data_IF_827005120405
#
_entry.id   IF_827005120405
#
_cell.length_a   1.000
_cell.length_b   1.000
_cell.length_c   1.000
_cell.angle_alpha   90.00
_cell.angle_beta   90.00
_cell.angle_gamma   90.00
#
_symmetry.space_group_name_H-M   'P 1'
#
loop_
_entity.id
_entity.type
_entity.pdbx_description
1 polymer ?
#
# COMPACT_ATOMS: atom_id res chain seq x y z
N UNK A 1 -19.25 -10.89 -18.57
CA UNK A 1 -19.35 -10.40 -19.32
C UNK A 1 -19.22 -8.72 -18.23
N UNK A 2 -18.10 -8.05 -17.95
CA UNK A 2 -17.77 -7.35 -17.33
C UNK A 2 -19.06 -6.42 -16.41
N UNK A 3 -19.22 -6.32 -15.45
CA UNK A 3 -20.19 -5.71 -14.74
C UNK A 3 -19.52 -4.05 -14.69
N UNK A 4 -20.30 -3.48 -15.38
CA UNK A 4 -20.71 -2.06 -15.31
C UNK A 4 -20.35 -1.36 -14.02
N UNK A 5 -19.32 -0.23 -14.10
CA UNK A 5 -19.15 0.55 -12.94
C UNK A 5 -20.24 2.04 -13.08
N UNK A 6 -20.67 2.72 -12.59
CA UNK A 6 -22.06 3.14 -12.36
C UNK A 6 -21.07 4.43 -11.70
N UNK A 7 -21.85 5.49 -12.93
CA UNK A 7 -20.87 6.77 -12.62
C UNK A 7 -21.63 7.15 -11.32
N UNK A 8 -20.76 8.09 -10.51
CA UNK A 8 -21.54 8.64 -9.11
C UNK A 8 -22.63 9.35 -9.08
N UNK A 9 -23.14 8.96 -8.29
CA UNK A 9 -24.64 9.91 -8.50
C UNK A 9 -24.84 11.44 -7.93
N UNK A 10 -23.46 11.31 -6.58
CA UNK A 10 -23.69 12.38 -5.83
C UNK A 10 -23.00 13.86 -6.69
N UNK A 11 -23.04 14.84 -6.63
CA UNK A 11 -22.21 15.86 -7.13
C UNK A 11 -20.87 16.25 -6.42
N UNK A 12 -20.23 16.81 -7.27
CA UNK A 12 -18.24 16.89 -6.53
C UNK A 12 -18.65 17.52 -5.61
N UNK A 13 -18.07 17.60 -4.52
CA UNK A 13 -18.04 18.57 -3.33
C UNK A 13 -19.19 18.03 -2.26
N UNK A 14 -19.72 17.40 -2.38
CA UNK A 14 -20.77 16.31 -1.33
C UNK A 14 -19.87 15.29 -0.46
N UNK A 15 -20.17 15.68 0.68
CA UNK A 15 -19.60 14.71 1.37
C UNK A 15 -19.59 13.46 1.70
N UNK A 16 -20.55 12.65 1.22
CA UNK A 16 -20.84 11.76 1.15
C UNK A 16 -20.53 10.80 -0.58
N UNK A 17 -20.24 11.44 -1.24
CA UNK A 17 -19.48 11.23 -2.53
C UNK A 17 -18.29 10.80 -2.59
N UNK A 18 -17.75 10.12 -1.94
CA UNK A 18 -16.45 9.58 -1.87
C UNK A 18 -16.79 7.63 -1.52
N UNK A 19 -17.78 7.77 -0.68
CA UNK A 19 -18.34 6.64 -0.05
C UNK A 19 -19.43 6.57 -1.15
N UNK A 20 -20.11 6.86 -1.89
CA UNK A 20 -20.99 6.35 -3.26
C UNK A 20 -19.90 6.18 -4.22
N UNK A 21 -18.81 6.42 -4.30
CA UNK A 21 -17.92 5.74 -4.99
C UNK A 21 -17.79 4.52 -5.37
N UNK A 22 -16.84 4.36 -3.40
CA UNK A 22 -17.06 3.13 -3.09
C UNK A 22 -18.06 1.90 -3.31
N UNK A 23 -19.35 2.22 -3.03
CA UNK A 23 -20.66 1.38 -3.51
C UNK A 23 -20.61 0.83 -4.85
N UNK A 24 -20.50 1.88 -5.71
CA UNK A 24 -20.41 2.33 -7.26
C UNK A 24 -19.33 1.27 -7.84
N UNK A 25 -18.14 0.99 -7.12
CA UNK A 25 -17.43 -0.34 -8.06
C UNK A 25 -17.37 -1.39 -6.79
N UNK A 26 -17.58 -1.96 -5.90
CA UNK A 26 -18.23 -2.89 -4.56
C UNK A 26 -18.23 -3.99 -6.04
N UNK A 27 -19.11 -4.19 -6.64
CA UNK A 27 -19.64 -4.93 -7.03
C UNK A 27 -19.00 -5.04 -8.21
N UNK A 28 -17.83 -4.47 -9.16
CA UNK A 28 -17.36 -4.51 -9.96
C UNK A 28 -15.91 -5.49 -9.74
N UNK A 29 -15.21 -4.85 -8.44
CA UNK A 29 -14.32 -5.46 -7.70
C UNK A 29 -14.48 -6.53 -7.33
N UNK A 30 -15.24 -7.43 -6.45
CA UNK A 30 -15.68 -8.43 -6.02
C UNK A 30 -15.59 -9.25 -7.50
N UNK A 31 -16.23 -8.94 -8.26
CA UNK A 31 -16.28 -9.82 -10.07
C UNK A 31 -15.34 -9.90 -10.06
N UNK A 32 -14.06 -8.83 -10.58
CA UNK A 32 -12.30 -9.35 -10.34
C UNK A 32 -12.68 -10.56 -9.33
N UNK A 33 -12.39 -9.78 -8.29
CA UNK A 33 -11.82 -11.51 -7.48
C UNK A 33 -12.14 -12.30 -7.49
N UNK A 34 -13.57 -13.02 -8.09
CA UNK A 34 -14.03 -13.66 -8.23
C UNK A 34 -13.51 -14.84 -9.69
N UNK A 35 -12.83 -13.62 -10.47
CA UNK A 35 -12.36 -14.29 -11.74
C UNK A 35 -11.05 -14.22 -11.75
N UNK A 36 -10.25 -13.61 -10.98
CA UNK A 36 -8.75 -14.31 -10.60
C UNK A 36 -8.76 -15.60 -9.84
N UNK A 37 -9.88 -15.63 -8.62
CA UNK A 37 -10.06 -17.33 -7.98
C UNK A 37 -10.57 -18.15 -8.76
N UNK A 38 -11.07 -17.87 -9.82
CA UNK A 38 -11.62 -18.77 -10.64
C UNK A 38 -10.53 -19.68 -11.31
N UNK A 39 -9.46 -18.33 -11.78
CA UNK A 39 -8.22 -18.93 -12.77
C UNK A 39 -7.32 -19.33 -11.94
N UNK A 40 -7.74 -19.78 -10.38
CA UNK A 40 -6.36 -20.64 -9.94
C UNK A 40 -5.73 -19.88 -9.06
N UNK A 41 -6.07 -18.57 -8.73
CA UNK A 41 -4.90 -17.48 -7.99
C UNK A 41 -5.72 -17.49 -6.90
N UNK A 42 -4.40 -17.71 -5.44
CA UNK A 42 -4.84 -17.89 -4.22
C UNK A 42 -5.37 -16.65 -3.99
N UNK A 43 -5.84 -16.26 -2.78
CA UNK A 43 -6.55 -15.27 -2.47
C UNK A 43 -5.81 -14.03 -2.46
N UNK A 44 -4.58 -14.44 -1.50
CA UNK A 44 -3.18 -13.66 -1.26
C UNK A 44 -2.52 -13.50 -2.46
N UNK A 45 -2.89 -14.00 -3.10
CA UNK A 45 -2.06 -13.61 -4.99
C UNK A 45 -2.61 -12.62 -5.12
N UNK A 46 -3.58 -12.80 -5.29
CA UNK A 46 -4.67 -11.38 -5.70
C UNK A 46 -4.83 -10.04 -5.13
N UNK A 47 -5.18 -10.53 -3.58
CA UNK A 47 -5.16 -9.59 -2.71
C UNK A 47 -3.68 -8.36 -3.19
N UNK A 48 -2.63 -9.20 -3.23
CA UNK A 48 -1.57 -8.45 -3.31
C UNK A 48 -1.74 -7.95 -4.81
N UNK A 49 -1.69 -8.42 -6.05
CA UNK A 49 -1.68 -7.50 -7.10
C UNK A 49 -2.74 -6.63 -7.24
N UNK A 50 -3.73 -6.79 -6.50
CA UNK A 50 -5.22 -5.78 -6.92
C UNK A 50 -4.82 -4.47 -5.66
N UNK A 51 -3.56 -4.72 -4.93
CA UNK A 51 -3.32 -3.49 -3.36
C UNK A 51 -2.47 -2.96 -4.42
N UNK A 52 -1.43 -3.54 -5.31
CA UNK A 52 -0.14 -3.03 -6.11
C UNK A 52 -0.88 -2.47 -6.94
N UNK A 53 -1.52 -2.25 -7.79
CA UNK A 53 -2.25 -1.58 -8.85
C UNK A 53 -2.86 -0.57 -8.44
N UNK A 54 -3.97 -0.62 -7.38
CA UNK A 54 -4.51 0.31 -6.68
C UNK A 54 -3.44 1.63 -6.14
N UNK A 55 -2.53 0.65 -5.73
CA UNK A 55 -1.50 2.05 -4.86
C UNK A 55 -1.01 2.72 -5.99
N UNK A 56 -0.44 2.05 -7.19
CA UNK A 56 0.56 2.68 -8.24
C UNK A 56 -0.95 3.58 -8.93
N UNK A 57 -1.68 3.06 -9.26
CA UNK A 57 -2.45 4.33 -9.70
C UNK A 57 -3.45 5.54 -8.86
N UNK A 58 -3.36 5.37 -7.29
CA UNK A 58 -3.42 6.44 -6.47
C UNK A 58 -1.56 7.25 -6.43
N UNK A 59 -0.75 6.72 -6.44
CA UNK A 59 0.50 7.39 -6.43
C UNK A 59 0.06 8.58 -7.50
N UNK A 60 0.05 8.09 -8.69
CA UNK A 60 -0.29 8.61 -9.96
C UNK A 60 -1.38 10.76 -9.59
N UNK A 61 -2.04 10.20 -8.70
CA UNK A 61 -2.81 11.49 -8.41
C UNK A 61 -1.98 11.65 -7.20
N UNK A 62 -1.22 11.52 -6.22
CA UNK A 62 -0.58 11.83 -5.12
C UNK A 62 -1.64 11.46 -4.07
N UNK A 63 -2.62 10.55 -3.73
CA UNK A 63 -2.85 10.35 -2.92
C UNK A 63 -2.50 9.55 -1.89
N UNK A 64 -1.46 9.12 -1.98
CA UNK A 64 -0.76 7.78 -1.21
C UNK A 64 0.45 8.29 -1.96
N UNK A 65 1.70 8.42 -0.60
CA UNK A 65 3.47 8.79 -0.94
C UNK A 65 3.71 7.86 -1.83
N UNK A 66 5.07 7.98 -2.34
CA UNK A 66 5.27 6.83 -3.47
C UNK A 66 6.05 6.47 -2.65
N UNK A 67 5.84 5.15 -2.21
CA UNK A 67 6.71 3.97 -1.90
C UNK A 67 8.37 4.50 -2.10
N UNK A 68 9.12 4.68 -0.69
CA UNK A 68 10.32 4.97 -0.51
C UNK A 68 11.20 3.59 -0.88
N UNK A 69 11.83 3.48 -2.32
CA UNK A 69 13.05 2.30 -2.90
C UNK A 69 13.67 1.61 -1.51
N UNK A 70 13.27 0.23 -1.70
CA UNK A 70 13.79 -0.71 -0.96
C UNK A 70 15.23 -0.41 -0.51
N UNK A 71 16.28 0.19 -1.20
CA UNK A 71 17.62 0.60 -0.79
C UNK A 71 17.28 1.58 0.44
N UNK A 72 16.82 2.40 0.46
CA UNK A 72 16.61 3.24 1.80
C UNK A 72 16.17 2.52 2.59
N UNK A 73 15.30 2.04 3.18
CA UNK A 73 15.32 1.08 3.94
C UNK A 73 16.14 0.58 4.88
N UNK A 74 16.65 -0.30 3.80
CA UNK A 74 18.34 -1.47 3.82
C UNK A 74 19.49 -0.14 4.28
N UNK A 75 19.88 0.78 3.77
CA UNK A 75 20.59 2.09 4.45
C UNK A 75 20.39 2.20 5.65
N UNK A 76 19.04 2.81 6.43
CA UNK A 76 18.34 3.53 7.45
C UNK A 76 19.10 1.70 8.31
N UNK A 77 18.48 0.81 8.45
CA UNK A 77 18.72 -0.58 9.09
C UNK A 77 20.19 -0.20 9.35
N UNK A 78 21.20 -0.30 8.18
CA UNK A 78 22.41 -0.11 8.06
C UNK A 78 22.96 0.76 9.24
N UNK A 79 22.88 1.78 9.09
CA UNK A 79 22.79 3.51 9.58
C UNK A 79 22.58 3.05 11.19
N UNK A 80 21.63 2.31 11.56
CA UNK A 80 21.15 2.46 12.55
C UNK A 80 21.79 1.19 13.55
N UNK A 81 22.36 0.59 12.87
CA UNK A 81 23.20 -0.63 13.65
C UNK A 81 24.39 -0.38 13.73
N UNK A 82 24.92 0.38 13.01
CA UNK A 82 26.71 0.89 13.09
C UNK A 82 26.59 2.23 14.06
N UNK A 83 25.88 3.25 14.53
CA UNK A 83 25.35 3.99 15.61
C UNK A 83 25.28 2.97 16.98
N UNK A 84 24.24 2.03 17.23
CA UNK A 84 24.48 1.08 17.99
C UNK A 84 25.53 0.51 18.85
N UNK A 85 26.15 0.59 17.64
CA UNK A 85 27.29 -0.56 17.81
C UNK A 85 28.32 0.42 18.00
N UNK A 86 28.86 1.96 17.63
CA UNK A 86 29.45 2.90 18.31
C UNK A 86 29.37 3.18 19.62
N UNK A 87 28.00 3.43 19.62
CA UNK A 87 27.83 3.60 21.52
C UNK A 87 27.51 2.45 22.68
N UNK A 88 27.46 1.62 22.53
CA UNK A 88 27.73 0.48 22.41
C UNK A 88 29.28 0.15 23.40
N UNK A 89 30.04 0.73 21.97
CA UNK A 89 31.80 0.84 22.18
C UNK A 89 32.46 1.77 23.33
N UNK A 90 31.34 2.64 23.31
CA UNK A 90 31.89 4.05 23.98
C UNK A 90 31.29 3.92 25.04
N UNK A 91 30.04 2.82 25.76
CA UNK A 91 29.73 3.28 26.99
C UNK A 91 30.85 1.64 27.32
N UNK A 92 31.48 0.68 26.52
CA UNK A 92 32.24 -0.01 27.40
C UNK A 92 33.41 0.76 27.83
N UNK A 93 33.72 1.43 26.95
CA UNK A 93 35.29 2.35 27.40
C UNK A 93 35.31 3.32 28.19
N UNK A 94 33.58 3.87 28.23
CA UNK A 94 33.51 4.57 29.98
C UNK A 94 33.61 4.07 31.08
N UNK A 95 32.86 2.47 30.87
CA UNK A 95 32.73 1.73 32.33
C UNK A 95 34.50 0.79 32.52
N UNK A 96 35.35 1.04 31.72
CA UNK A 96 36.39 0.34 31.72
C UNK A 96 37.52 1.36 32.28
N UNK A 97 37.27 2.11 32.49
CA UNK A 97 38.51 3.28 32.90
C UNK A 97 38.02 3.75 34.07
#
# INVERSE_FOLDING_TARGET
>A
MSQAVQPPILPKGSPDRDVNCEVALEVAFAALVTASEAKGWTPRETAAALLKLATEHAQRFRLVPAEPPRWRTRRGMLIACAALVFLLCAAIVWWGA
#
